data_IF_192435717987
#
_entry.id   IF_192435717987
#
_cell.length_a   1.000
_cell.length_b   1.000
_cell.length_c   1.000
_cell.angle_alpha   90.00
_cell.angle_beta   90.00
_cell.angle_gamma   90.00
#
_symmetry.space_group_name_H-M   'P 1'
#
loop_
_entity.id
_entity.type
_entity.pdbx_description
1 polymer ?
#
# COMPACT_ATOMS: atom_id res chain seq x y z
N UNK A 1 -3.78 -6.60 14.91
CA UNK A 1 -2.83 -5.92 13.67
C UNK A 1 -1.78 -5.28 13.76
N UNK A 2 -0.84 -4.78 13.13
CA UNK A 2 0.65 -4.10 13.85
C UNK A 2 0.42 -3.24 12.42
N UNK A 3 0.35 -1.91 12.89
CA UNK A 3 0.15 -0.78 12.07
C UNK A 3 1.47 -0.13 11.86
N UNK A 4 1.83 0.09 10.81
CA UNK A 4 3.12 0.79 10.43
C UNK A 4 2.75 2.57 10.09
N UNK A 5 3.30 3.41 11.09
CA UNK A 5 2.99 4.72 10.61
C UNK A 5 3.80 5.20 10.00
N UNK A 6 3.47 5.55 8.29
CA UNK A 6 4.16 6.43 7.63
C UNK A 6 3.61 7.95 7.23
N UNK A 7 2.49 8.16 8.35
CA UNK A 7 2.12 9.46 7.84
C UNK A 7 0.73 9.05 7.77
N UNK A 8 0.19 8.21 9.07
CA UNK A 8 -1.33 7.61 8.98
C UNK A 8 -2.50 8.83 8.90
N UNK A 9 -3.67 8.30 8.57
CA UNK A 9 -5.14 8.91 9.02
C UNK A 9 -5.79 8.35 9.91
N UNK A 10 -6.08 8.99 10.49
CA UNK A 10 -6.83 8.58 11.80
C UNK A 10 -7.69 7.60 11.61
N UNK A 11 -8.69 8.17 10.44
CA UNK A 11 -9.79 7.08 10.01
C UNK A 11 -9.31 5.68 9.86
N UNK A 12 -8.37 5.10 9.16
CA UNK A 12 -7.56 4.21 9.01
C UNK A 12 -8.02 3.49 10.13
N UNK A 13 -7.13 3.85 11.24
CA UNK A 13 -7.38 3.29 12.37
C UNK A 13 -8.84 2.73 12.97
N UNK A 14 -9.93 3.89 12.85
CA UNK A 14 -11.32 4.18 13.40
C UNK A 14 -11.70 2.66 12.70
N UNK A 15 -11.50 2.34 11.16
CA UNK A 15 -11.97 1.54 10.14
C UNK A 15 -11.71 0.09 11.05
N UNK A 16 -10.25 -0.32 11.30
CA UNK A 16 -10.24 -1.54 12.04
C UNK A 16 -10.41 -1.95 13.25
N UNK A 17 -10.72 -0.70 14.14
CA UNK A 17 -11.20 -0.78 15.42
C UNK A 17 -12.87 -0.98 15.26
N UNK A 18 -13.42 -0.42 14.21
CA UNK A 18 -15.02 -0.47 13.88
C UNK A 18 -15.01 -1.89 13.56
N UNK A 19 -14.02 -2.79 12.83
CA UNK A 19 -14.28 -4.26 12.28
C UNK A 19 -14.00 -5.30 13.75
N UNK A 20 -13.78 -4.69 14.77
CA UNK A 20 -13.27 -5.73 16.22
C UNK A 20 -11.65 -5.49 16.17
N UNK A 21 -10.82 -5.20 15.55
CA UNK A 21 -9.27 -5.51 15.32
C UNK A 21 -8.76 -4.47 16.55
N UNK A 22 -7.70 -5.16 17.35
CA UNK A 22 -6.82 -4.14 18.05
C UNK A 22 -5.55 -3.76 17.05
N UNK A 23 -5.11 -2.55 16.89
CA UNK A 23 -4.57 -2.28 16.00
C UNK A 23 -3.34 -1.22 17.28
N UNK A 24 -2.43 -1.88 16.68
CA UNK A 24 -0.77 -1.71 17.46
C UNK A 24 -0.16 -0.87 16.95
N UNK A 25 0.26 0.47 16.89
CA UNK A 25 0.84 1.42 15.70
C UNK A 25 2.26 1.92 16.02
N UNK A 26 2.97 1.67 15.67
CA UNK A 26 4.42 1.68 15.46
C UNK A 26 5.13 1.92 14.29
N UNK A 27 5.93 3.36 14.64
CA UNK A 27 6.89 3.97 13.93
C UNK A 27 7.84 3.11 13.00
N UNK A 28 7.82 4.16 11.57
CA UNK A 28 8.06 3.70 10.21
C UNK A 28 9.31 2.84 10.03
N UNK A 29 10.38 2.49 11.16
CA UNK A 29 11.44 2.37 11.54
C UNK A 29 11.51 0.95 12.14
N UNK A 30 9.78 0.50 12.71
CA UNK A 30 10.04 -0.16 13.44
C UNK A 30 10.51 -1.73 13.36
N UNK A 31 11.38 -2.01 13.82
CA UNK A 31 11.61 -3.85 13.94
C UNK A 31 10.22 -4.53 14.24
N UNK A 32 10.09 -5.31 13.08
CA UNK A 32 8.60 -5.99 12.62
C UNK A 32 8.90 -7.77 13.34
N UNK A 33 7.87 -7.96 14.07
CA UNK A 33 7.69 -9.02 14.87
C UNK A 33 6.59 -9.78 14.69
N UNK A 34 6.57 -10.63 13.77
CA UNK A 34 5.76 -11.02 12.91
C UNK A 34 4.95 -12.60 14.08
N UNK A 35 5.81 -13.15 14.88
CA UNK A 35 4.78 -13.50 16.02
C UNK A 35 4.12 -12.59 17.06
N UNK A 36 3.96 -11.54 17.09
CA UNK A 36 3.20 -10.58 17.73
C UNK A 36 1.72 -9.31 17.09
N UNK A 37 1.79 -10.17 15.89
CA UNK A 37 0.76 -9.81 15.23
C UNK A 37 0.05 -10.93 13.65
N UNK A 38 -1.39 -10.47 14.16
CA UNK A 38 -1.96 -11.41 13.34
C UNK A 38 -2.06 -11.10 11.68
N UNK A 39 -2.06 -10.19 11.30
CA UNK A 39 -1.73 -9.06 10.23
C UNK A 39 -1.28 -7.73 10.21
N UNK A 40 -0.57 -7.39 9.05
CA UNK A 40 0.77 -5.93 9.08
C UNK A 40 -0.13 -5.26 7.79
N UNK A 41 -0.53 -4.24 8.53
CA UNK A 41 -1.02 -2.38 7.79
C UNK A 41 0.22 -1.55 7.44
N UNK A 42 0.18 -1.10 6.37
CA UNK A 42 1.73 0.23 6.24
C UNK A 42 0.05 1.24 5.17
N UNK A 43 0.63 2.01 6.80
CA UNK A 43 -0.38 3.77 5.95
C UNK A 43 0.02 4.06 5.02
N UNK A 44 -1.20 5.04 4.80
CA UNK A 44 -0.25 6.32 3.50
C UNK A 44 0.89 7.33 4.69
N UNK A 45 1.32 7.91 3.53
CA UNK A 45 2.50 8.48 3.87
C UNK A 45 2.42 9.95 2.77
N UNK A 46 3.83 10.77 3.28
CA UNK A 46 4.12 11.68 2.34
C UNK A 46 5.57 11.22 1.94
N UNK A 47 5.96 11.70 0.98
CA UNK A 47 7.59 11.36 0.53
C UNK A 47 7.45 9.96 -1.12
N UNK A 48 8.45 9.79 -1.50
CA UNK A 48 9.31 8.65 -2.08
C UNK A 48 9.98 7.75 -1.79
N UNK A 49 8.96 6.45 -1.90
CA UNK A 49 9.19 4.88 -1.20
C UNK A 49 10.34 4.47 -1.72
N UNK A 50 10.94 5.26 -2.76
CA UNK A 50 12.50 4.35 -3.00
C UNK A 50 13.28 5.06 -1.73
N UNK A 51 12.69 5.95 -0.74
CA UNK A 51 14.30 6.74 0.38
C UNK A 51 13.48 5.62 1.42
N UNK A 52 12.64 4.88 1.51
CA UNK A 52 12.33 4.48 3.12
C UNK A 52 12.66 3.27 2.61
N UNK A 53 14.12 2.73 2.73
CA UNK A 53 14.45 1.64 2.51
C UNK A 53 14.65 0.72 3.92
N UNK A 54 14.59 1.09 5.36
CA UNK A 54 14.29 0.63 6.31
C UNK A 54 12.86 -0.28 6.28
N UNK A 55 11.97 0.44 6.00
CA UNK A 55 10.61 0.00 6.22
C UNK A 55 10.37 -0.92 5.39
N UNK A 56 10.81 -0.76 4.31
CA UNK A 56 10.87 -1.77 2.75
C UNK A 56 11.61 -2.98 2.94
N UNK A 57 12.81 -2.92 3.54
CA UNK A 57 13.61 -4.28 4.20
C UNK A 57 12.67 -5.06 5.81
N UNK A 58 11.94 -4.12 6.12
CA UNK A 58 11.11 -5.12 7.05
C UNK A 58 9.56 -5.25 6.70
N UNK A 59 9.65 -5.24 5.64
CA UNK A 59 8.13 -5.49 4.74
C UNK A 59 8.43 -6.77 4.02
N UNK A 60 9.94 -6.91 3.59
CA UNK A 60 10.18 -8.16 2.77
C UNK A 60 10.64 -8.67 3.16
N UNK A 61 11.05 -8.87 5.03
CA UNK A 61 10.92 -10.03 6.19
C UNK A 61 9.87 -10.66 6.35
N UNK A 62 8.47 -10.31 6.07
CA UNK A 62 7.57 -10.82 6.10
C UNK A 62 6.75 -11.01 5.13
N UNK A 63 6.96 -10.50 4.43
CA UNK A 63 6.52 -11.01 2.79
C UNK A 63 7.16 -12.70 2.85
N UNK A 64 8.78 -12.75 2.69
CA UNK A 64 9.07 -14.09 2.69
C UNK A 64 8.69 -15.39 3.35
N UNK A 65 8.29 -14.59 4.52
CA UNK A 65 7.76 -15.86 5.63
C UNK A 65 6.40 -15.85 4.44
N UNK A 66 5.19 -14.92 4.10
CA UNK A 66 4.44 -15.52 3.63
C UNK A 66 3.20 -15.82 4.51
N UNK A 67 3.01 -16.10 5.56
CA UNK A 67 2.27 -16.53 6.69
C UNK A 67 1.52 -15.63 7.19
N UNK A 68 1.03 -14.34 6.94
CA UNK A 68 0.30 -12.98 7.66
C UNK A 68 -0.28 -12.23 6.40
N UNK A 69 -1.35 -11.89 6.48
CA UNK A 69 -2.26 -10.73 5.91
C UNK A 69 -1.30 -9.26 5.50
N UNK A 70 -0.79 -8.70 4.54
CA UNK A 70 -0.62 -7.28 4.44
C UNK A 70 -1.35 -6.75 3.71
N UNK A 71 -1.64 -5.62 4.47
CA UNK A 71 -2.57 -5.10 3.42
C UNK A 71 -1.46 -2.61 3.41
N UNK A 72 -1.65 -2.70 2.32
CA UNK A 72 -1.12 -1.35 2.25
C UNK A 72 -1.83 -0.22 1.83
N UNK A 73 -1.74 0.85 1.80
CA UNK A 73 -2.83 2.22 1.12
C UNK A 73 -1.84 3.29 0.89
N UNK A 74 -2.34 3.96 -0.05
CA UNK A 74 -0.71 4.84 -0.80
C UNK A 74 0.82 4.57 -1.25
N UNK A 75 1.12 5.49 0.41
CA UNK A 75 2.65 5.07 -0.08
C UNK A 75 2.83 3.22 1.06
N UNK A 76 1.72 2.96 1.31
CA UNK A 76 2.05 1.81 1.37
C UNK A 76 2.09 0.28 0.83
N UNK A 77 1.16 0.83 0.10
CA UNK A 77 0.80 0.67 -1.17
C UNK A 77 2.34 -0.18 -2.07
N UNK A 78 2.90 1.35 -2.35
CA UNK A 78 4.07 1.37 -3.17
C UNK A 78 4.93 1.22 -2.37
N UNK A 79 5.19 1.12 -1.12
CA UNK A 79 5.84 0.22 -0.50
C UNK A 79 6.32 -1.18 -0.42
N UNK A 80 4.78 -1.44 -0.45
CA UNK A 80 4.68 -3.18 -0.60
C UNK A 80 5.08 -3.95 -2.15
N UNK A 81 4.67 -2.67 -3.16
CA UNK A 81 5.47 -2.95 -4.36
C UNK A 81 7.10 -3.33 -4.83
N UNK A 82 7.73 -1.94 -4.13
CA UNK A 82 9.32 -1.80 -3.89
C UNK A 82 9.93 -3.02 -3.24
N UNK A 83 9.03 -3.63 -1.93
CA UNK A 83 9.47 -4.76 -1.15
C UNK A 83 9.32 -6.49 -2.14
N UNK A 84 8.76 -6.13 -2.74
CA UNK A 84 8.52 -7.50 -3.91
C UNK A 84 9.20 -7.02 -5.45
N UNK A 85 9.67 -6.21 -5.74
CA UNK A 85 11.19 -5.60 -6.43
C UNK A 85 10.28 -5.18 -7.56
N UNK A 86 8.96 -4.11 -7.55
CA UNK A 86 8.79 -3.79 -8.67
C UNK A 86 9.92 -2.30 -8.32
N UNK A 87 9.01 -1.34 -9.29
CA UNK A 87 9.63 -0.11 -9.80
C UNK A 87 8.78 1.16 -10.10
N UNK A 88 9.25 2.26 -8.77
CA UNK A 88 7.89 3.36 -8.54
C UNK A 88 8.52 4.40 -9.57
N UNK A 89 7.79 5.33 -10.24
CA UNK A 89 7.52 6.61 -10.71
C UNK A 89 6.96 7.56 -10.16
N UNK A 90 7.95 9.00 -10.66
CA UNK A 90 6.88 10.28 -10.05
C UNK A 90 6.09 10.72 -11.15
N UNK A 91 5.01 10.74 -10.77
CA UNK A 91 4.01 10.84 -12.18
C UNK A 91 3.96 12.57 -12.37
N UNK A 92 3.91 13.21 -13.82
CA UNK A 92 3.74 14.24 -14.59
C UNK A 92 2.41 15.30 -13.11
N UNK A 93 1.65 14.56 -13.38
CA UNK A 93 0.15 15.75 -12.40
C UNK A 93 0.00 15.12 -11.15
N UNK A 94 0.22 13.57 -11.04
CA UNK A 94 -0.30 13.02 -10.19
C UNK A 94 -1.70 12.80 -9.92
N UNK A 95 -2.22 11.54 -9.01
CA UNK A 95 -3.49 11.70 -8.69
C UNK A 95 -3.99 12.25 -7.38
N UNK A 96 -4.85 13.46 -7.52
CA UNK A 96 -5.47 14.32 -6.49
C UNK A 96 -6.91 14.89 -6.55
N UNK A 97 -7.72 14.29 -6.03
CA UNK A 97 -9.10 14.39 -5.82
C UNK A 97 -9.73 13.35 -4.93
N UNK A 98 -10.99 13.70 -4.69
CA UNK A 98 -12.47 12.70 -4.40
C UNK A 98 -13.00 11.91 -5.40
N UNK A 99 -12.61 11.76 -7.01
CA UNK A 99 -13.50 11.68 -7.83
C UNK A 99 -12.15 11.10 -9.30
N UNK A 100 -11.57 10.18 -8.69
CA UNK A 100 -10.99 9.50 -9.09
C UNK A 100 -11.21 7.97 -9.67
N UNK A 101 -11.49 7.50 -10.63
CA UNK A 101 -12.63 6.34 -11.35
C UNK A 101 -10.93 5.04 -11.08
N UNK A 102 -11.59 4.32 -10.77
CA UNK A 102 -10.50 3.02 -9.99
C UNK A 102 -11.33 2.09 -11.07
N UNK A 103 -11.24 1.01 -11.75
CA UNK A 103 -11.34 -0.36 -12.36
C UNK A 103 -11.09 -1.59 -11.51
N UNK A 104 -11.63 -2.17 -11.04
CA UNK A 104 -11.27 -3.22 -10.16
C UNK A 104 -10.79 -5.19 -11.14
N UNK A 105 -9.81 -5.32 -11.52
CA UNK A 105 -9.84 -6.39 -11.88
C UNK A 105 -10.23 -7.82 -11.90
N UNK A 106 -10.56 -8.40 -12.96
CA UNK A 106 -11.45 -9.86 -12.55
C UNK A 106 -12.86 -9.54 -12.38
N UNK A 107 -13.60 -8.50 -12.11
CA UNK A 107 -15.13 -8.17 -11.96
C UNK A 107 -15.25 -7.05 -13.15
N UNK A 108 -14.82 -5.91 -13.37
CA UNK A 108 -14.99 -5.00 -14.61
C UNK A 108 -15.68 -3.62 -13.68
N UNK A 109 -15.61 -3.69 -12.42
CA UNK A 109 -16.39 -2.67 -11.63
C UNK A 109 -15.93 -1.80 -11.57
N UNK A 110 -16.31 -0.40 -11.90
CA UNK A 110 -15.36 0.84 -11.54
C UNK A 110 -16.24 1.50 -10.04
N UNK A 111 -15.11 2.28 -9.45
CA UNK A 111 -15.45 2.68 -8.36
C UNK A 111 -15.05 3.91 -7.86
N UNK A 112 -15.61 5.38 -7.71
CA UNK A 112 -15.25 6.75 -7.71
C UNK A 112 -14.39 6.24 -6.00
N UNK A 113 -12.51 6.72 -5.96
CA UNK A 113 -11.89 7.35 -5.06
C UNK A 113 -11.50 8.31 -4.85
N UNK A 114 -10.83 8.52 -3.30
CA UNK A 114 -10.60 9.47 -2.96
C UNK A 114 -9.08 9.33 -3.30
N UNK A 115 -7.84 9.54 -3.95
CA UNK A 115 -6.87 9.64 -4.29
C UNK A 115 -5.69 11.27 -3.85
N UNK A 116 -4.12 10.98 -3.31
CA UNK A 116 -3.61 12.08 -2.69
C UNK A 116 -2.16 11.37 -3.04
N UNK A 117 -1.67 11.02 -4.43
CA UNK A 117 -0.34 10.46 -4.38
C UNK A 117 0.31 11.18 -5.48
N UNK A 118 1.61 11.48 -5.81
CA UNK A 118 2.26 12.08 -7.11
C UNK A 118 3.48 10.78 -7.45
N UNK A 119 3.61 9.36 -6.73
CA UNK A 119 4.58 8.21 -7.66
C UNK A 119 3.11 7.06 -7.86
N UNK A 120 3.73 5.96 -9.19
CA UNK A 120 3.07 5.35 -9.14
C UNK A 120 3.65 3.85 -9.35
N UNK A 121 3.27 2.83 -9.71
CA UNK A 121 3.96 1.53 -9.34
C UNK A 121 3.60 1.13 -10.97
N UNK A 122 4.91 1.17 -11.40
CA UNK A 122 4.87 0.30 -12.86
C UNK A 122 4.71 -1.14 -12.94
N UNK A 123 3.43 -1.38 -13.19
CA UNK A 123 2.70 -2.74 -13.49
C UNK A 123 3.51 -3.49 -14.61
N UNK A 124 4.50 -3.20 -15.17
CA UNK A 124 5.09 -4.09 -16.25
C UNK A 124 6.20 -4.64 -15.28
N UNK A 125 6.87 -3.79 -14.46
CA UNK A 125 7.42 -4.33 -13.40
C UNK A 125 6.99 -5.47 -12.61
N UNK A 126 5.88 -5.64 -12.08
CA UNK A 126 5.48 -6.99 -11.62
C UNK A 126 5.88 -8.29 -11.50
N UNK A 127 6.33 -8.87 -10.63
CA UNK A 127 6.91 -10.14 -10.61
C UNK A 127 5.69 -11.14 -11.54
N UNK A 128 5.98 -12.60 -11.86
CA UNK A 128 5.06 -13.32 -12.00
C UNK A 128 3.62 -13.95 -11.26
N UNK A 129 4.28 -14.00 -10.27
CA UNK A 129 3.32 -14.23 -8.91
C UNK A 129 2.43 -12.79 -8.60
N UNK A 130 2.19 -11.58 -9.10
CA UNK A 130 2.30 -10.67 -8.46
C UNK A 130 0.62 -10.25 -10.04
N UNK A 131 -0.63 -9.81 -9.40
CA UNK A 131 -1.10 -9.00 -10.62
C UNK A 131 -1.82 -7.68 -10.26
N UNK A 132 -2.36 -6.85 -11.02
CA UNK A 132 -2.55 -5.50 -10.86
C UNK A 132 -4.54 -5.81 -10.37
N UNK A 133 -4.54 -5.34 -9.04
CA UNK A 133 -5.82 -5.29 -8.60
C UNK A 133 -6.86 -4.42 -9.20
N UNK A 134 -6.11 -3.06 -8.69
CA UNK A 134 -6.89 -1.27 -9.45
C UNK A 134 -5.89 -0.98 -10.60
N UNK A 135 -6.71 -0.50 -11.39
CA UNK A 135 -6.17 0.87 -12.53
C UNK A 135 -7.11 1.74 -12.31
N UNK A 136 -6.50 2.77 -12.68
CA UNK A 136 -7.03 4.65 -12.86
C UNK A 136 -7.80 4.39 -14.69
N UNK A 137 -9.07 4.52 -14.63
CA UNK A 137 -9.87 4.51 -15.73
C UNK A 137 -9.35 5.91 -16.34
N UNK A 138 -8.68 7.24 -15.83
CA UNK A 138 -8.51 7.87 -16.44
C UNK A 138 -6.84 7.83 -17.56
N UNK A 139 -6.39 7.78 -16.70
CA UNK A 139 -4.58 7.49 -16.92
C UNK A 139 -4.15 6.00 -17.18
N UNK A 140 -4.90 5.22 -16.80
CA UNK A 140 -4.41 3.49 -16.79
C UNK A 140 -3.35 3.37 -16.03
N UNK A 141 -2.77 4.29 -15.01
CA UNK A 141 -1.86 3.90 -13.91
C UNK A 141 -2.65 2.99 -13.15
N UNK A 142 -1.48 2.35 -12.18
CA UNK A 142 -2.02 1.56 -11.32
C UNK A 142 -2.09 1.91 -10.02
N UNK A 143 -3.32 1.42 -9.41
CA UNK A 143 -4.21 1.83 -8.20
C UNK A 143 -4.10 0.79 -7.09
N UNK A 144 -3.28 -0.41 -7.20
CA UNK A 144 -3.31 -1.31 -6.31
C UNK A 144 -2.77 -3.06 -7.09
N UNK A 145 -1.84 -4.04 -6.45
CA UNK A 145 -1.18 -4.71 -6.85
C UNK A 145 -1.23 -5.87 -5.56
#
# INVERSE_FOLDING_TARGET
ICAIDCGLKLNQIKCFVARGARVDLVPWNYALKEKEFDGLFISNGPGDPVMCKDTVTQIQKVLKNGKKPIFGICLGHQLLATAIGCKTYKMKYGNRGHNLPCVHHGTGRCFMTSQNHGFAVDSETLPAEWEPLFTNANDNTNEGT
#
